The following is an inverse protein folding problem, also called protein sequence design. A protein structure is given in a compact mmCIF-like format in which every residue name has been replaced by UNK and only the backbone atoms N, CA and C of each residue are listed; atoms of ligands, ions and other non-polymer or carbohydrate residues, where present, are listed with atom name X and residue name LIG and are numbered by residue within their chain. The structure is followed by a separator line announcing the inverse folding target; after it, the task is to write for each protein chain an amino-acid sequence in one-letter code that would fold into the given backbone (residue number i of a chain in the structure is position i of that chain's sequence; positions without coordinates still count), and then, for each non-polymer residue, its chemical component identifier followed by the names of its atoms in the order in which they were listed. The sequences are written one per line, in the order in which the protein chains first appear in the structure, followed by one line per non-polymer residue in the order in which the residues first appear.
data_IF_408718478771
#
_entry.id   IF_408718478771
#
_cell.length_a   1.000
_cell.length_b   1.000
_cell.length_c   1.000
_cell.angle_alpha   90.00
_cell.angle_beta   90.00
_cell.angle_gamma   90.00
#
_symmetry.space_group_name_H-M   'P 1'
#
loop_
_entity.id
_entity.type
_entity.pdbx_description
1 polymer ?
#
# COMPACT_ATOMS: atom_id res chain seq x y z
N UNK A 1 -9.79 -10.11 -21.04
CA UNK A 1 -10.93 -10.70 -19.87
C UNK A 1 -12.31 -10.51 -19.92
N UNK A 2 -12.74 -11.03 -20.27
CA UNK A 2 -14.45 -10.45 -19.92
C UNK A 2 -14.67 -10.10 -18.52
N UNK A 3 -16.40 -9.52 -18.56
CA UNK A 3 -16.94 -8.74 -17.24
C UNK A 3 -16.77 -10.12 -16.35
N UNK A 4 -17.41 -11.31 -17.03
CA UNK A 4 -17.18 -12.35 -16.15
C UNK A 4 -16.14 -12.89 -15.26
N UNK A 5 -14.93 -12.97 -15.78
CA UNK A 5 -13.12 -13.29 -15.39
C UNK A 5 -13.22 -12.68 -14.24
N UNK A 6 -13.74 -10.73 -14.57
CA UNK A 6 -13.53 -9.64 -13.35
C UNK A 6 -13.85 -9.97 -12.36
N UNK A 7 -15.39 -10.76 -12.78
CA UNK A 7 -16.32 -11.01 -11.61
C UNK A 7 -15.85 -12.21 -10.66
N UNK A 8 -15.38 -13.40 -11.10
CA UNK A 8 -14.66 -14.42 -11.08
C UNK A 8 -13.71 -14.13 -10.46
N UNK A 9 -12.84 -13.44 -10.33
CA UNK A 9 -11.45 -12.90 -9.74
C UNK A 9 -11.73 -12.03 -8.52
N UNK A 10 -12.71 -11.03 -8.84
CA UNK A 10 -12.77 -10.35 -8.12
C UNK A 10 -13.80 -11.00 -6.14
N UNK A 11 -14.71 -12.01 -6.82
CA UNK A 11 -15.10 -12.82 -5.76
C UNK A 11 -14.18 -13.79 -5.23
N UNK A 12 -13.09 -14.28 -5.97
CA UNK A 12 -11.97 -14.95 -5.47
C UNK A 12 -11.25 -14.61 -4.12
N UNK A 13 -10.95 -12.85 -4.50
CA UNK A 13 -10.30 -12.18 -3.66
C UNK A 13 -10.96 -12.11 -2.41
N UNK A 14 -12.34 -11.28 -2.59
CA UNK A 14 -13.29 -11.32 -1.25
C UNK A 14 -13.51 -12.56 -0.01
N UNK A 15 -13.65 -13.24 -0.97
CA UNK A 15 -13.44 -14.95 -0.25
C UNK A 15 -12.03 -14.78 0.85
N UNK A 16 -11.29 -15.30 0.00
CA UNK A 16 -9.75 -15.35 0.64
C UNK A 16 -9.67 -14.25 1.80
N UNK A 17 -10.13 -12.70 1.75
CA UNK A 17 -9.58 -11.85 2.22
C UNK A 17 -10.26 -12.14 3.94
N UNK A 18 -11.85 -12.11 3.59
CA UNK A 18 -12.93 -12.99 4.38
C UNK A 18 -12.23 -14.09 5.06
N UNK A 19 -11.55 -14.37 5.10
CA UNK A 19 -10.81 -15.68 5.94
C UNK A 19 -10.42 -15.35 7.51
N UNK A 20 -9.67 -13.85 6.93
CA UNK A 20 -9.11 -13.08 7.91
C UNK A 20 -9.77 -11.86 8.94
N UNK A 21 -10.59 -11.26 7.58
CA UNK A 21 -11.08 -9.81 8.02
C UNK A 21 -12.83 -10.57 7.82
N UNK A 22 -13.55 -9.69 9.21
CA UNK A 22 -14.66 -9.84 9.36
C UNK A 22 -15.19 -8.44 9.36
N UNK A 23 -16.15 -8.25 8.65
CA UNK A 23 -17.42 -6.71 8.79
C UNK A 23 -16.93 -6.14 8.03
N UNK A 24 -16.01 -5.82 7.53
CA UNK A 24 -15.16 -5.11 6.17
C UNK A 24 -15.94 -4.86 4.71
N UNK A 25 -16.66 -5.72 4.57
CA UNK A 25 -16.89 -6.08 2.95
C UNK A 25 -17.05 -4.92 2.33
N UNK A 26 -17.50 -4.07 2.22
CA UNK A 26 -17.89 -2.74 2.05
C UNK A 26 -15.98 -1.61 1.97
N UNK A 27 -15.28 -2.16 2.54
CA UNK A 27 -13.68 -1.53 2.66
C UNK A 27 -12.90 -2.19 1.56
N UNK A 28 -13.06 -3.48 1.06
CA UNK A 28 -12.66 -4.46 0.39
C UNK A 28 -13.34 -4.38 -0.97
N UNK A 29 -14.59 -3.87 -1.63
CA UNK A 29 -15.06 -3.63 -2.24
C UNK A 29 -14.39 -2.24 -2.86
N UNK A 30 -14.23 -1.27 -2.00
CA UNK A 30 -13.55 0.12 -2.50
C UNK A 30 -12.30 -0.35 -2.75
N UNK A 31 -11.47 -1.27 -2.47
CA UNK A 31 -10.20 -1.65 -1.98
C UNK A 31 -10.08 -2.28 -3.74
N UNK A 32 -11.12 -3.15 -3.68
CA UNK A 32 -10.93 -4.02 -5.34
C UNK A 32 -11.55 -2.50 -6.36
N UNK A 33 -11.98 -1.35 -6.44
CA UNK A 33 -12.25 -1.20 -6.90
C UNK A 33 -11.52 -0.01 -7.55
N UNK A 34 -10.51 0.25 -6.28
CA UNK A 34 -9.45 1.41 -6.75
C UNK A 34 -7.95 0.59 -7.27
N UNK A 35 -8.24 -0.87 -7.65
CA UNK A 35 -6.69 -1.73 -7.85
C UNK A 35 -7.42 -1.83 -9.34
N UNK A 36 -8.57 -1.47 -9.49
CA UNK A 36 -9.23 -2.03 -11.45
C UNK A 36 -8.99 -0.89 -11.79
N UNK A 37 -9.27 0.35 -11.38
CA UNK A 37 -8.84 1.44 -11.83
C UNK A 37 -7.73 2.42 -11.35
N UNK A 38 -6.80 1.78 -10.86
CA UNK A 38 -5.08 2.34 -10.63
C UNK A 38 -5.88 3.06 -9.63
N UNK A 39 -6.33 3.41 -9.05
CA UNK A 39 -6.66 4.94 -7.95
C UNK A 39 -6.08 4.38 -6.17
N UNK A 40 -6.32 5.32 -5.76
CA UNK A 40 -5.26 5.41 -4.30
C UNK A 40 -6.68 5.06 -3.40
N UNK A 41 -6.95 4.88 -2.19
CA UNK A 41 -7.32 4.71 -0.79
C UNK A 41 -7.21 5.78 0.46
N UNK A 42 -8.00 6.30 0.66
CA UNK A 42 -8.03 6.90 2.11
C UNK A 42 -8.75 6.29 2.95
N UNK A 43 -8.21 5.49 3.84
CA UNK A 43 -8.54 4.47 5.14
C UNK A 43 -8.70 5.84 6.62
N UNK A 44 -9.94 5.86 6.35
CA UNK A 44 -9.90 6.73 8.06
C UNK A 44 -11.50 6.22 8.82
N UNK A 45 -10.60 5.61 10.07
CA UNK A 45 -11.01 5.12 11.14
C UNK A 45 -10.53 5.03 12.49
N UNK A 46 -10.86 4.79 13.68
CA UNK A 46 -10.32 4.73 15.13
C UNK A 46 -8.98 3.92 14.93
N UNK A 47 -8.11 4.06 15.76
CA UNK A 47 -7.09 2.89 16.17
C UNK A 47 -7.32 1.52 16.36
N UNK A 48 -6.78 0.63 16.04
CA UNK A 48 -7.11 -0.89 16.51
C UNK A 48 -8.37 -1.45 15.13
N UNK A 49 -8.85 -0.84 14.33
CA UNK A 49 -9.74 -1.41 13.45
C UNK A 49 -9.38 -2.13 12.34
N UNK A 50 -8.32 -3.19 12.55
CA UNK A 50 -7.33 -3.74 11.85
C UNK A 50 -6.95 -3.09 10.50
N UNK A 51 -6.91 -1.56 9.93
CA UNK A 51 -6.43 -1.13 8.76
C UNK A 51 -5.35 -1.69 8.36
N UNK A 52 -4.09 -1.98 8.94
CA UNK A 52 -3.16 -2.35 8.79
C UNK A 52 -2.89 -4.04 8.47
N UNK A 53 -3.69 -4.70 8.93
CA UNK A 53 -3.86 -5.95 8.59
C UNK A 53 -4.67 -6.53 7.63
N UNK A 54 -6.01 -5.39 7.63
CA UNK A 54 -6.53 -5.80 5.90
C UNK A 54 -5.50 -5.31 4.98
N UNK A 55 -4.59 -4.42 4.82
CA UNK A 55 -3.65 -4.09 3.53
C UNK A 55 -2.79 -5.59 3.27
N UNK A 56 -2.42 -6.02 4.61
CA UNK A 56 -1.75 -7.14 4.50
C UNK A 56 -2.62 -8.19 3.63
N UNK A 57 -3.66 -9.05 4.28
CA UNK A 57 -4.71 -9.87 4.18
C UNK A 57 -4.68 -9.16 2.29
N UNK A 58 -5.58 -8.55 1.93
CA UNK A 58 -5.40 -7.79 0.85
C UNK A 58 -3.88 -7.97 -0.42
N UNK A 59 -3.01 -7.64 -0.15
CA UNK A 59 -1.73 -7.73 -0.57
C UNK A 59 -1.26 -9.26 -1.05
N UNK A 60 -1.22 -10.05 0.32
CA UNK A 60 -1.28 -11.77 0.25
C UNK A 60 -2.55 -12.26 -0.83
N UNK A 61 -3.66 -12.02 -0.61
CA UNK A 61 -4.58 -12.25 -1.60
C UNK A 61 -4.42 -12.47 -3.22
N UNK A 62 -3.95 -11.26 -3.60
CA UNK A 62 -3.36 -10.88 -4.68
C UNK A 62 -1.95 -11.28 -5.19
N UNK A 63 -1.40 -11.24 -4.18
CA UNK A 63 -0.08 -12.12 -4.36
C UNK A 63 1.30 -11.06 -4.26
N UNK A 64 0.80 -9.62 -3.89
CA UNK A 64 1.25 -8.33 -3.74
C UNK A 64 2.79 -7.92 -2.89
N UNK A 65 3.80 -7.83 -3.50
CA UNK A 65 5.05 -7.35 -2.59
C UNK A 65 3.98 -5.48 -2.00
N UNK A 66 4.11 -6.15 -0.48
CA UNK A 66 3.49 -5.15 0.87
C UNK A 66 4.66 -4.37 1.65
N UNK A 67 4.46 -3.51 0.88
CA UNK A 67 4.88 -2.23 1.66
C UNK A 67 4.51 -1.47 2.91
N UNK A 68 4.89 -1.13 4.01
CA UNK A 68 4.25 0.07 5.25
C UNK A 68 5.26 0.73 5.40
N UNK A 69 4.74 2.33 5.24
CA UNK A 69 5.54 3.29 5.93
C UNK A 69 4.81 3.83 6.78
N UNK A 70 5.15 3.97 8.09
CA UNK A 70 4.97 4.71 9.03
C UNK A 70 5.03 6.19 9.06
N UNK A 71 4.40 7.25 8.79
CA UNK A 71 4.82 8.44 9.01
C UNK A 71 4.49 9.03 10.18
N UNK A 72 5.67 9.79 10.54
CA UNK A 72 6.35 10.35 11.02
C UNK A 72 6.34 11.83 11.04
N UNK A 73 6.31 12.95 12.10
CA UNK A 73 6.98 14.49 11.71
C UNK A 73 8.00 14.46 11.84
N UNK A 74 9.00 13.52 11.28
CA UNK A 74 10.34 13.77 11.40
C UNK A 74 10.79 13.26 10.26
N UNK A 75 9.75 12.39 9.25
CA UNK A 75 10.02 11.68 8.00
C UNK A 75 10.48 12.75 6.58
N UNK A 76 11.63 12.40 5.64
CA UNK A 76 11.83 13.20 5.02
C UNK A 76 10.98 12.57 3.83
N UNK A 77 11.00 13.31 2.41
CA UNK A 77 11.08 12.72 1.69
C UNK A 77 11.97 11.48 0.87
N UNK A 78 13.11 11.85 1.09
CA UNK A 78 14.58 11.02 0.84
C UNK A 78 14.11 9.57 1.79
N UNK A 79 13.67 9.54 2.76
CA UNK A 79 13.38 8.46 3.62
C UNK A 79 12.04 7.05 2.58
N UNK A 80 11.28 8.34 1.68
CA UNK A 80 10.24 7.53 1.11
C UNK A 80 10.55 7.07 -0.08
N UNK A 81 11.52 7.87 -0.95
CA UNK A 81 11.99 8.17 -2.26
C UNK A 81 13.40 7.63 -2.37
N UNK A 82 13.69 6.92 -1.17
CA UNK A 82 15.41 6.65 -1.38
C UNK A 82 16.29 7.69 -1.73
N UNK A 83 17.58 7.22 -1.81
CA UNK A 83 18.76 8.63 -1.90
C UNK A 83 19.46 8.15 -3.33
N UNK A 84 20.65 8.32 -3.62
CA UNK A 84 21.49 8.02 -5.05
C UNK A 84 22.49 8.72 -3.67
N UNK A 85 22.93 7.40 -3.59
CA UNK A 85 24.54 7.09 -3.47
C UNK A 85 25.84 6.89 -4.23
N UNK A 86 26.86 7.30 -4.05
CA UNK A 86 28.40 7.34 -4.55
C UNK A 86 28.79 6.07 -4.34
N UNK A 87 29.00 5.15 -5.45
CA UNK A 87 29.75 3.89 -5.30
C UNK A 87 31.60 4.17 -5.80
N UNK A 88 32.11 4.11 -4.45
CA UNK A 88 33.33 4.39 -4.81
C UNK A 88 34.26 3.25 -5.69
N UNK A 89 33.63 2.06 -5.76
CA UNK A 89 34.37 1.18 -6.66
C UNK A 89 34.34 1.08 -7.91
N UNK A 90 32.88 1.94 -8.33
CA UNK A 90 32.41 2.30 -10.05
C UNK A 90 32.33 3.94 -10.41
N UNK A 91 32.76 4.50 -9.35
CA UNK A 91 32.84 5.91 -9.63
C UNK A 91 31.77 6.35 -10.28
N UNK A 92 30.54 5.59 -9.65
CA UNK A 92 29.18 6.02 -10.51
C UNK A 92 28.15 6.40 -9.28
N UNK A 93 26.77 7.07 -9.25
CA UNK A 93 25.87 6.96 -8.83
C UNK A 93 24.96 6.16 -9.11
N UNK A 94 24.35 5.37 -7.35
CA UNK A 94 23.14 4.45 -7.88
C UNK A 94 21.99 4.77 -6.76
N UNK A 95 21.21 4.63 -7.19
CA UNK A 95 19.97 5.14 -6.54
C UNK A 95 19.60 3.86 -5.92
N UNK A 96 19.47 4.12 -4.26
CA UNK A 96 18.87 3.28 -3.18
C UNK A 96 17.51 3.60 -3.39
N UNK A 97 16.89 2.49 -4.11
CA UNK A 97 15.29 2.53 -3.63
C UNK A 97 14.47 2.37 -2.34
N UNK A 98 13.98 3.61 -1.90
CA UNK A 98 13.37 3.86 -0.84
C UNK A 98 11.88 3.01 -0.71
N UNK A 99 11.08 2.68 0.36
CA UNK A 99 10.03 1.92 1.07
C UNK A 99 8.85 2.04 0.24
N UNK A 100 9.04 3.24 -0.68
CA UNK A 100 7.48 3.34 -1.66
C UNK A 100 7.92 2.33 -2.95
N UNK A 101 8.82 1.78 -3.14
CA UNK A 101 8.92 1.07 -4.01
C UNK A 101 8.77 -0.27 -4.18
N UNK A 102 6.91 -0.79 -4.25
CA UNK A 102 6.33 -2.06 -3.37
C UNK A 102 5.07 -1.61 -4.35
N UNK A 103 4.28 -2.95 -4.74
CA UNK A 103 3.03 -3.15 -5.43
C UNK A 103 1.79 -2.55 -4.67
N UNK A 104 1.92 -2.89 -3.40
CA UNK A 104 0.86 -2.24 -2.01
C UNK A 104 1.30 -1.26 -1.27
N UNK A 105 1.13 -0.12 -0.96
CA UNK A 105 1.86 0.42 -0.18
C UNK A 105 1.03 1.11 1.07
N UNK A 106 1.14 0.83 1.93
CA UNK A 106 0.15 1.25 3.07
C UNK A 106 1.26 2.66 3.97
N UNK A 107 0.45 3.77 4.05
CA UNK A 107 0.89 4.96 4.40
C UNK A 107 -0.09 4.87 5.62
N UNK A 108 0.86 5.04 6.39
CA UNK A 108 0.21 4.35 7.91
C UNK A 108 0.17 6.10 9.01
N UNK A 109 -0.88 6.50 9.52
CA UNK A 109 -0.57 7.72 10.16
C UNK A 109 -0.39 8.84 9.00
N UNK A 110 -0.63 8.68 7.85
CA UNK A 110 -0.15 10.36 6.97
C UNK A 110 -0.35 11.54 7.43
N UNK A 111 -1.49 11.88 8.28
CA UNK A 111 -1.59 12.84 8.74
C UNK A 111 -0.79 13.71 10.16
N UNK A 112 0.28 12.60 9.86
CA UNK A 112 1.64 12.91 11.28
C UNK A 112 2.62 13.32 10.54
N UNK A 113 2.96 13.52 9.82
CA UNK A 113 3.74 14.46 8.56
C UNK A 113 3.62 15.81 8.51
N UNK A 114 4.58 16.83 7.94
CA UNK A 114 4.58 18.17 7.51
C UNK A 114 3.89 17.72 6.03
N UNK A 115 3.47 18.90 4.90
CA UNK A 115 2.70 18.95 3.99
C UNK A 115 3.80 18.36 2.99
N UNK A 116 5.34 19.16 2.71
CA UNK A 116 5.69 18.79 2.16
C UNK A 116 6.37 17.67 2.24
N UNK A 117 6.42 16.54 2.75
CA UNK A 117 6.49 14.97 2.57
C UNK A 117 5.09 14.38 2.34
N UNK A 118 4.02 15.04 2.72
CA UNK A 118 2.94 14.48 1.85
C UNK A 118 2.29 15.01 0.41
N UNK A 119 3.07 16.28 -0.33
CA UNK A 119 2.74 16.33 -1.52
C UNK A 119 3.74 15.64 -2.91
#
# INVERSE_FOLDING_TARGET
MSLDDVRAMAQAIRAEVARAIVGQDAVVDHLLVALLSQGHVLLEGPPGTAKTFLGQCFSAALGLEFGRIQFTPDLLPGDILGSNLFNFQTSSFTLTRGPIFTELLLADEINRTPPKTQA
#
